data_IF_336188233338
#
_entry.id   IF_336188233338
#
_cell.length_a   1.000
_cell.length_b   1.000
_cell.length_c   1.000
_cell.angle_alpha   90.00
_cell.angle_beta   90.00
_cell.angle_gamma   90.00
#
_symmetry.space_group_name_H-M   'P 1'
#
loop_
_entity.id
_entity.type
_entity.pdbx_description
1 polymer ?
#
# COMPACT_ATOMS: atom_id res chain seq x y z
N UNK A 1 -30.55 -12.93 -25.34
CA UNK A 1 -31.00 -12.68 -24.40
C UNK A 1 -32.41 -12.17 -24.59
N UNK A 2 -33.43 -12.49 -24.39
CA UNK A 2 -35.06 -12.29 -24.52
C UNK A 2 -35.99 -11.31 -23.74
N UNK A 3 -35.37 -11.58 -21.91
CA UNK A 3 -35.88 -10.91 -20.63
C UNK A 3 -35.09 -10.50 -20.04
N UNK A 4 -35.37 -9.30 -19.31
CA UNK A 4 -34.26 -8.99 -18.28
C UNK A 4 -34.11 -9.65 -17.13
N UNK A 5 -34.42 -10.60 -16.80
CA UNK A 5 -34.58 -11.90 -16.14
C UNK A 5 -33.37 -12.65 -16.88
N UNK A 6 -33.51 -13.22 -17.89
CA UNK A 6 -31.84 -14.15 -18.34
C UNK A 6 -31.07 -12.99 -18.58
N UNK A 7 -30.92 -11.61 -18.65
CA UNK A 7 -30.03 -10.88 -18.44
C UNK A 7 -29.41 -10.75 -17.21
N UNK A 8 -30.30 -10.42 -16.01
CA UNK A 8 -29.67 -11.26 -14.59
C UNK A 8 -28.69 -12.15 -14.34
N UNK A 9 -29.85 -12.98 -15.06
CA UNK A 9 -29.02 -14.68 -14.48
C UNK A 9 -27.87 -14.84 -15.38
N UNK A 10 -27.18 -14.41 -16.20
CA UNK A 10 -25.89 -14.62 -16.88
C UNK A 10 -25.27 -13.65 -16.62
N UNK A 11 -25.70 -11.78 -16.17
CA UNK A 11 -24.71 -11.37 -15.40
C UNK A 11 -24.13 -11.62 -13.82
N UNK A 12 -25.17 -12.29 -13.23
CA UNK A 12 -24.92 -13.25 -12.30
C UNK A 12 -24.16 -14.01 -12.16
N UNK A 13 -24.36 -15.26 -13.24
CA UNK A 13 -23.53 -16.30 -13.48
C UNK A 13 -21.80 -15.66 -13.49
N UNK A 14 -21.74 -15.17 -14.92
CA UNK A 14 -20.42 -14.04 -15.40
C UNK A 14 -19.54 -13.73 -13.89
N UNK A 15 -20.34 -12.86 -12.83
CA UNK A 15 -19.92 -12.35 -12.23
C UNK A 15 -19.36 -13.51 -11.14
N UNK A 16 -20.22 -14.31 -10.78
CA UNK A 16 -19.85 -15.44 -9.75
C UNK A 16 -18.29 -16.36 -10.21
N UNK A 17 -18.97 -17.28 -12.05
CA UNK A 17 -17.63 -17.97 -12.59
C UNK A 17 -16.24 -16.99 -12.78
N UNK A 18 -16.34 -15.81 -12.70
CA UNK A 18 -14.99 -14.78 -12.92
C UNK A 18 -14.33 -14.61 -11.74
N UNK A 19 -15.21 -14.61 -10.53
CA UNK A 19 -14.71 -14.42 -9.13
C UNK A 19 -14.53 -15.86 -9.10
N UNK A 20 -14.71 -16.79 -8.77
CA UNK A 20 -14.05 -18.19 -8.89
C UNK A 20 -12.80 -18.06 -9.50
N UNK A 21 -12.94 -18.50 -10.59
CA UNK A 21 -11.79 -18.21 -11.19
C UNK A 21 -10.08 -17.81 -10.90
N UNK A 22 -10.60 -16.13 -10.26
CA UNK A 22 -9.94 -15.26 -9.94
C UNK A 22 -9.62 -16.19 -8.35
N UNK A 23 -10.47 -16.33 -7.54
CA UNK A 23 -9.86 -16.84 -6.13
C UNK A 23 -9.28 -18.47 -6.19
N UNK A 24 -9.65 -18.92 -6.88
CA UNK A 24 -8.75 -20.32 -7.67
C UNK A 24 -7.43 -20.39 -7.68
N UNK A 25 -6.94 -19.13 -8.64
CA UNK A 25 -5.57 -19.22 -9.08
C UNK A 25 -4.99 -17.98 -7.61
N UNK A 26 -5.46 -17.09 -7.06
CA UNK A 26 -4.82 -16.55 -5.89
C UNK A 26 -4.74 -17.32 -5.13
N UNK A 27 -5.39 -18.39 -4.52
CA UNK A 27 -4.97 -19.35 -3.10
C UNK A 27 -3.77 -20.46 -3.81
N UNK A 28 -4.11 -20.88 -5.16
CA UNK A 28 -2.55 -21.21 -5.90
C UNK A 28 -1.39 -20.52 -5.63
N UNK A 29 -1.50 -19.06 -6.08
CA UNK A 29 -0.08 -18.64 -5.86
C UNK A 29 0.33 -18.62 -4.62
N UNK A 30 -1.13 -18.22 -3.38
CA UNK A 30 -0.93 -18.05 -1.75
C UNK A 30 -0.03 -19.51 -1.63
N UNK A 31 -0.55 -20.43 -1.65
CA UNK A 31 0.02 -21.71 -1.28
C UNK A 31 1.33 -22.20 -1.98
N UNK A 32 1.83 -21.83 -3.11
CA UNK A 32 2.87 -22.13 -3.81
C UNK A 32 3.95 -21.36 -3.02
N UNK A 33 3.93 -19.76 -3.28
CA UNK A 33 4.51 -19.18 -3.29
C UNK A 33 5.21 -18.65 -1.18
N UNK A 34 3.65 -18.44 -0.65
CA UNK A 34 3.59 -18.13 1.02
C UNK A 34 3.63 -19.70 1.67
N UNK A 35 3.39 -20.67 0.99
CA UNK A 35 2.75 -22.13 1.74
C UNK A 35 1.81 -21.57 2.93
N UNK A 36 1.13 -20.53 2.84
CA UNK A 36 -0.31 -20.23 3.44
C UNK A 36 -1.39 -20.08 2.51
N UNK A 37 -2.52 -20.76 3.18
CA UNK A 37 -3.74 -20.78 1.98
C UNK A 37 -4.48 -19.51 3.09
N UNK A 38 -4.76 -18.82 2.22
CA UNK A 38 -5.82 -17.55 2.44
C UNK A 38 -7.12 -17.53 2.70
N UNK A 39 -7.84 -18.58 2.73
CA UNK A 39 -9.02 -18.92 3.39
C UNK A 39 -8.97 -19.42 4.32
N UNK A 40 -8.11 -19.38 5.36
CA UNK A 40 -7.86 -19.16 6.63
C UNK A 40 -7.31 -17.55 7.73
N UNK A 41 -7.90 -16.92 6.43
CA UNK A 41 -7.52 -15.28 7.04
C UNK A 41 -9.19 -14.84 6.87
N UNK A 42 -9.57 -14.01 8.26
CA UNK A 42 -10.06 -12.60 7.76
C UNK A 42 -10.05 -11.62 6.16
N UNK A 43 -8.67 -11.36 6.18
CA UNK A 43 -8.36 -10.18 5.13
C UNK A 43 -6.87 -10.60 4.42
N UNK A 44 -6.67 -9.70 3.98
CA UNK A 44 -5.53 -10.21 3.31
C UNK A 44 -4.20 -9.48 3.84
N UNK A 45 -4.08 -8.43 4.50
CA UNK A 45 -3.58 -8.33 5.52
C UNK A 45 -2.96 -8.95 6.77
N UNK A 46 -3.82 -9.58 7.03
CA UNK A 46 -3.83 -10.58 8.19
C UNK A 46 -2.95 -11.60 7.57
N UNK A 47 -3.07 -12.68 6.15
CA UNK A 47 -2.40 -13.21 5.37
C UNK A 47 -0.94 -12.68 5.14
N UNK A 48 -0.95 -11.14 4.65
CA UNK A 48 0.48 -10.79 4.68
C UNK A 48 1.50 -10.43 5.25
N UNK A 49 0.74 -10.42 6.69
CA UNK A 49 1.90 -10.40 7.79
C UNK A 49 2.17 -11.95 8.15
N UNK A 50 1.56 -13.04 7.96
CA UNK A 50 1.78 -14.81 8.88
C UNK A 50 2.97 -14.49 7.55
N UNK A 51 2.45 -14.31 6.16
CA UNK A 51 3.11 -14.35 5.33
C UNK A 51 5.07 -14.06 5.52
N UNK A 52 4.78 -12.72 5.52
CA UNK A 52 6.10 -11.84 6.32
C UNK A 52 6.90 -12.66 7.81
N UNK A 53 5.89 -13.04 8.48
CA UNK A 53 6.86 -13.74 9.84
C UNK A 53 6.94 -15.29 9.54
N UNK A 54 6.88 -15.62 8.57
CA UNK A 54 6.74 -17.16 8.19
C UNK A 54 8.71 -16.70 7.49
N UNK A 55 8.33 -15.77 6.31
CA UNK A 55 9.93 -15.40 5.45
C UNK A 55 10.88 -14.93 6.17
N UNK A 56 10.80 -14.14 7.28
CA UNK A 56 11.46 -13.31 7.84
C UNK A 56 11.97 -14.07 9.40
N UNK A 57 11.75 -14.83 9.69
CA UNK A 57 11.85 -15.39 11.12
C UNK A 57 12.21 -14.85 12.17
N UNK A 58 11.73 -13.70 12.29
CA UNK A 58 12.73 -12.30 12.76
C UNK A 58 11.34 -12.39 14.41
N UNK A 59 11.46 -12.77 15.27
CA UNK A 59 11.04 -12.57 16.94
C UNK A 59 10.44 -10.98 16.63
N UNK A 60 9.07 -10.85 16.36
CA UNK A 60 8.80 -9.35 16.66
C UNK A 60 8.01 -9.25 18.01
N UNK A 61 8.37 -8.43 18.94
CA UNK A 61 8.18 -8.35 20.32
C UNK A 61 6.25 -7.60 20.01
N UNK A 62 5.11 -8.27 20.71
CA UNK A 62 3.93 -7.56 20.96
C UNK A 62 3.93 -6.53 21.85
N UNK A 63 3.37 -5.32 21.37
CA UNK A 63 3.24 -3.82 21.95
C UNK A 63 2.13 -4.17 22.73
N UNK A 64 2.27 -4.57 24.32
CA UNK A 64 1.19 -5.08 24.96
C UNK A 64 0.99 -4.06 26.02
N UNK A 65 1.70 -2.92 25.84
CA UNK A 65 1.68 -1.88 27.48
C UNK A 65 0.87 -0.72 26.23
N UNK A 66 -0.14 -0.46 27.31
CA UNK A 66 -0.64 0.59 26.73
C UNK A 66 -0.56 1.99 26.37
N UNK A 67 0.53 2.23 27.28
CA UNK A 67 0.58 3.79 26.91
C UNK A 67 1.66 3.95 25.64
N UNK A 68 2.72 3.18 25.72
CA UNK A 68 3.60 2.90 24.62
C UNK A 68 2.46 2.18 23.25
N UNK A 69 1.82 1.78 23.33
CA UNK A 69 1.11 1.40 22.54
C UNK A 69 0.19 3.09 21.76
N UNK A 70 -0.75 4.06 22.78
CA UNK A 70 -1.05 5.04 22.25
C UNK A 70 -0.02 5.88 21.28
N UNK A 71 1.62 5.96 22.35
CA UNK A 71 2.67 6.61 21.97
C UNK A 71 2.56 6.31 20.75
N UNK A 72 2.94 4.94 20.44
CA UNK A 72 3.25 4.56 18.79
C UNK A 72 1.89 5.07 17.76
N UNK A 73 0.79 5.32 18.05
CA UNK A 73 -0.31 5.15 17.53
C UNK A 73 -0.81 6.93 17.16
N UNK A 74 -0.14 7.71 18.33
CA UNK A 74 -0.14 8.75 18.43
C UNK A 74 0.90 9.20 17.16
N UNK A 75 1.92 8.95 17.21
CA UNK A 75 2.71 9.07 16.32
C UNK A 75 2.68 8.78 14.93
N UNK A 76 1.73 7.82 14.21
CA UNK A 76 1.01 7.30 13.00
C UNK A 76 0.71 8.34 11.85
N UNK A 77 1.47 8.56 11.13
CA UNK A 77 0.90 9.72 9.44
C UNK A 77 0.67 9.01 8.69
N UNK A 78 -0.35 9.34 7.61
CA UNK A 78 -0.56 8.52 6.42
C UNK A 78 0.26 9.08 5.34
N UNK A 79 -0.21 9.17 4.07
CA UNK A 79 0.81 9.60 3.21
C UNK A 79 0.54 11.12 2.78
N UNK A 80 1.44 11.76 2.71
CA UNK A 80 1.40 13.53 2.06
C UNK A 80 1.01 13.47 1.12
N UNK A 81 -0.51 14.67 1.40
CA UNK A 81 -1.20 14.78 0.14
C UNK A 81 -1.00 16.54 0.16
N UNK A 82 -0.40 17.11 -1.23
CA UNK A 82 -0.57 18.29 -1.29
C UNK A 82 -0.36 19.04 -2.36
N UNK A 83 -1.28 20.23 -2.01
CA UNK A 83 -1.68 20.78 -3.78
C UNK A 83 -0.74 22.14 -3.90
N UNK A 84 0.17 22.38 -3.81
CA UNK A 84 0.57 23.79 -3.62
C UNK A 84 1.06 24.65 -4.24
N UNK A 85 0.54 24.43 -6.02
CA UNK A 85 0.12 25.32 -6.82
C UNK A 85 -1.41 24.83 -7.32
N UNK A 86 -2.91 25.75 -7.50
CA UNK A 86 -3.80 24.55 -7.88
C UNK A 86 -3.43 24.60 -9.25
N UNK A 87 -2.94 25.09 -10.04
CA UNK A 87 -3.04 25.06 -11.74
C UNK A 87 -1.92 25.50 -11.96
N UNK A 88 -1.37 24.83 -13.04
CA UNK A 88 -0.29 25.08 -13.94
C UNK A 88 -0.28 24.15 -15.09
N UNK A 89 0.14 24.62 -15.90
CA UNK A 89 -0.03 25.01 -17.39
C UNK A 89 1.44 25.05 -18.18
N UNK A 90 1.85 24.21 -19.00
CA UNK A 90 2.77 24.23 -20.04
C UNK A 90 3.01 24.40 -21.24
N UNK A 91 4.18 25.05 -21.76
CA UNK A 91 3.95 25.51 -23.33
C UNK A 91 4.88 25.19 -24.08
N UNK A 92 4.04 23.69 -24.32
CA UNK A 92 4.80 22.29 -24.57
C UNK A 92 4.58 22.06 -26.13
N UNK A 93 5.49 22.49 -27.04
CA UNK A 93 5.71 22.70 -28.28
C UNK A 93 5.26 21.17 -29.12
N UNK A 94 5.58 19.99 -28.13
CA UNK A 94 4.97 18.53 -28.25
C UNK A 94 3.28 18.36 -29.11
N UNK A 95 2.92 19.76 -27.87
CA UNK A 95 1.58 19.39 -27.78
C UNK A 95 0.84 21.14 -28.75
N UNK A 96 0.55 20.74 -30.11
CA UNK A 96 0.09 22.11 -31.07
C UNK A 96 -1.05 22.64 -30.51
N UNK A 97 -2.08 22.14 -29.70
CA UNK A 97 -3.58 22.18 -29.46
C UNK A 97 -3.00 23.27 -28.01
N UNK A 98 -2.36 23.43 -27.55
CA UNK A 98 -2.35 23.99 -26.09
C UNK A 98 -0.68 25.02 -26.57
N UNK A 99 0.38 24.98 -27.07
CA UNK A 99 1.68 25.71 -27.51
C UNK A 99 1.30 27.41 -27.81
N UNK A 100 1.48 27.85 -27.09
CA UNK A 100 1.70 29.44 -26.94
C UNK A 100 3.22 29.88 -27.36
N UNK A 101 3.74 30.01 -28.74
CA UNK A 101 4.77 30.27 -29.29
C UNK A 101 5.80 31.62 -28.45
N UNK A 102 4.45 32.90 -27.94
CA UNK A 102 4.96 33.88 -27.44
C UNK A 102 5.37 33.71 -25.80
N UNK A 103 4.56 32.01 -25.30
CA UNK A 103 5.58 31.85 -23.84
C UNK A 103 6.84 31.63 -24.01
N UNK A 104 7.87 31.18 -23.11
CA UNK A 104 8.32 30.22 -22.77
C UNK A 104 8.28 29.20 -22.41
N UNK A 105 8.78 28.41 -23.57
CA UNK A 105 9.15 26.72 -23.63
C UNK A 105 8.92 26.59 -22.53
N UNK A 106 8.37 25.41 -22.03
CA UNK A 106 8.11 25.01 -20.51
C UNK A 106 7.38 23.03 -20.80
N UNK A 107 7.51 22.44 -20.03
CA UNK A 107 7.12 21.16 -19.55
C UNK A 107 6.55 21.02 -18.14
N UNK A 108 5.39 19.69 -18.09
CA UNK A 108 5.22 19.37 -16.62
C UNK A 108 5.79 18.05 -16.65
N UNK A 109 6.32 17.46 -16.02
CA UNK A 109 6.77 16.66 -15.53
C UNK A 109 6.22 15.43 -14.33
N UNK A 110 5.75 14.44 -14.56
CA UNK A 110 5.04 13.35 -13.49
C UNK A 110 6.18 12.40 -13.08
N UNK A 111 6.25 12.38 -12.17
CA UNK A 111 7.24 11.42 -11.35
C UNK A 111 6.11 10.78 -10.22
N UNK A 112 6.73 9.44 -10.38
CA UNK A 112 6.07 8.11 -9.30
C UNK A 112 7.12 7.00 -8.69
N UNK A 113 6.86 7.04 -7.61
CA UNK A 113 8.17 6.09 -6.94
C UNK A 113 7.05 4.59 -6.99
N UNK A 114 7.79 3.88 -7.68
CA UNK A 114 7.19 2.24 -7.81
C UNK A 114 7.62 1.63 -6.41
N UNK A 115 6.90 1.11 -5.41
CA UNK A 115 6.57 0.71 -4.54
C UNK A 115 7.50 1.20 -3.22
N UNK A 116 6.91 2.81 -2.91
CA UNK A 116 7.63 3.89 -1.89
C UNK A 116 7.00 2.88 -0.51
N UNK A 117 6.47 2.35 -0.53
CA UNK A 117 6.54 1.94 1.01
C UNK A 117 7.22 0.66 1.47
N UNK A 118 6.73 -0.54 -0.04
CA UNK A 118 7.90 -1.83 0.45
C UNK A 118 9.60 -1.25 0.72
N UNK A 119 10.02 -0.23 -1.14
CA UNK A 119 11.81 0.36 -0.54
C UNK A 119 11.78 0.77 1.19
N UNK A 120 10.79 1.63 1.78
CA UNK A 120 10.38 2.29 3.10
C UNK A 120 10.86 0.69 4.09
N UNK A 121 10.26 0.01 3.67
CA UNK A 121 10.09 -1.23 4.45
C UNK A 121 11.52 -2.22 4.55
N UNK A 122 12.39 -1.91 3.73
CA UNK A 122 13.89 -2.27 3.36
C UNK A 122 14.51 -1.70 4.50
N UNK A 123 14.38 -0.76 5.42
CA UNK A 123 14.97 0.69 6.05
C UNK A 123 14.93 -0.32 7.40
N UNK A 124 15.81 0.21 8.55
CA UNK A 124 15.75 0.09 9.92
C UNK A 124 14.65 0.46 10.46
N UNK A 125 13.63 -1.04 10.57
CA UNK A 125 12.36 -0.82 11.35
C UNK A 125 12.78 -1.28 12.71
N UNK A 126 11.43 -0.31 14.01
CA UNK A 126 11.64 -1.03 15.49
C UNK A 126 10.65 -2.51 15.07
N UNK A 127 11.01 -3.51 16.00
CA UNK A 127 10.65 -4.45 15.82
C UNK A 127 10.62 -5.15 17.61
N UNK A 128 11.57 -4.99 18.57
CA UNK A 128 11.27 -5.21 19.99
C UNK A 128 12.00 -4.62 21.05
N UNK A 129 12.16 -4.78 22.35
CA UNK A 129 12.72 -4.06 23.27
C UNK A 129 12.39 -2.41 23.61
N UNK A 130 11.23 -2.70 23.55
CA UNK A 130 10.09 -1.04 23.57
C UNK A 130 10.59 -0.40 25.35
N UNK A 131 11.79 0.37 25.05
CA UNK A 131 11.20 1.10 26.53
C UNK A 131 11.36 2.59 26.63
N UNK A 132 11.16 3.03 27.57
CA UNK A 132 11.38 4.70 27.60
C UNK A 132 12.80 4.82 27.57
N UNK A 133 13.18 6.18 27.18
CA UNK A 133 14.34 6.57 27.30
C UNK A 133 14.25 7.53 28.65
N UNK A 134 15.45 7.44 30.08
CA UNK A 134 15.55 8.19 30.77
C UNK A 134 16.35 8.85 30.93
N UNK A 135 16.52 10.45 31.56
CA UNK A 135 17.40 10.86 31.64
C UNK A 135 18.01 11.60 30.22
N UNK A 136 19.03 11.67 30.39
CA UNK A 136 19.97 12.55 29.21
C UNK A 136 20.18 11.57 27.99
N UNK A 137 19.61 10.50 28.31
CA UNK A 137 20.33 9.32 26.84
C UNK A 137 19.55 9.70 25.92
N UNK A 138 18.94 10.82 25.52
CA UNK A 138 18.25 11.65 24.07
C UNK A 138 19.33 12.18 23.46
N UNK A 139 20.26 12.40 24.15
CA UNK A 139 22.14 13.28 24.02
C UNK A 139 23.35 12.37 23.18
N UNK A 140 22.76 11.25 23.45
CA UNK A 140 23.76 10.28 23.05
C UNK A 140 23.06 9.54 21.82
N UNK A 141 22.26 9.43 21.43
CA UNK A 141 21.33 8.98 20.68
C UNK A 141 20.92 10.60 18.90
N UNK A 142 21.00 11.60 19.05
CA UNK A 142 21.16 12.59 18.50
C UNK A 142 22.50 13.11 17.56
#
# INVERSE_FOLDING_TARGET
>A
MKSLGEYSDHYLLTDTVVLAEVFEEFRNLCITHHHLDPVHYYSLPGFTWDAMLRTCKVPITLLSDKEKYEFFEKGIRGGIAQVPKRFCEASNPLLPETYNPNKPTSYIAYYDAVNLYGWAMLLKQPYTDFTWIEGNELEDFL
#
